data_IF_105303332310
#
_entry.id   IF_105303332310
#
_cell.length_a   1.000
_cell.length_b   1.000
_cell.length_c   1.000
_cell.angle_alpha   90.00
_cell.angle_beta   90.00
_cell.angle_gamma   90.00
#
_symmetry.space_group_name_H-M   'P 1'
#
loop_
_entity.id
_entity.type
_entity.pdbx_description
1 polymer ?
#
# COMPACT_ATOMS: atom_id res chain seq x y z
N UNK A 1 -16.47 20.74 -14.97
CA UNK A 1 -16.12 21.74 -14.29
C UNK A 1 -16.24 21.02 -12.52
N UNK A 2 -15.26 21.81 -12.21
CA UNK A 2 -15.25 21.52 -10.66
C UNK A 2 -16.03 22.46 -9.59
N UNK A 3 -16.89 21.81 -9.06
CA UNK A 3 -17.84 22.52 -7.88
C UNK A 3 -16.50 22.65 -6.54
N UNK A 4 -16.78 23.84 -5.84
CA UNK A 4 -15.97 24.50 -5.41
C UNK A 4 -15.29 25.90 -6.07
N UNK A 5 -14.68 25.86 -7.35
CA UNK A 5 -14.08 26.79 -7.78
C UNK A 5 -14.83 28.20 -8.63
N UNK A 6 -13.76 29.04 -8.09
CA UNK A 6 -14.29 30.48 -8.14
C UNK A 6 -14.90 31.11 -9.11
N UNK A 7 -16.18 31.38 -9.59
CA UNK A 7 -17.01 31.87 -10.40
C UNK A 7 -18.15 33.15 -9.84
N UNK A 8 -18.42 33.70 -11.16
CA UNK A 8 -19.09 35.39 -10.97
C UNK A 8 -20.84 34.55 -11.36
N UNK A 9 -20.71 33.45 -11.78
CA UNK A 9 -22.66 32.83 -12.15
C UNK A 9 -23.03 32.25 -11.27
N UNK A 10 -23.97 32.83 -10.57
CA UNK A 10 -24.89 32.77 -9.64
C UNK A 10 -25.01 31.42 -9.58
N UNK A 11 -25.95 30.96 -10.30
CA UNK A 11 -26.08 29.14 -10.47
C UNK A 11 -24.58 28.38 -9.93
N UNK A 12 -23.75 28.50 -10.16
CA UNK A 12 -22.35 28.10 -9.59
C UNK A 12 -22.31 28.36 -8.33
N UNK A 13 -22.40 29.60 -8.02
CA UNK A 13 -22.39 29.98 -6.71
C UNK A 13 -23.13 29.04 -5.66
N UNK A 14 -24.22 28.83 -5.87
CA UNK A 14 -24.93 27.87 -5.39
C UNK A 14 -24.84 26.49 -5.44
N UNK A 15 -24.27 26.15 -6.53
CA UNK A 15 -24.06 24.88 -6.50
C UNK A 15 -22.55 24.42 -5.52
N UNK A 16 -21.77 26.01 -5.35
CA UNK A 16 -20.44 25.33 -5.01
C UNK A 16 -20.33 25.80 -3.85
N UNK A 17 -21.77 26.34 -2.93
CA UNK A 17 -21.87 26.24 -1.46
C UNK A 17 -22.93 25.17 -1.05
N UNK A 18 -23.49 24.18 -1.96
CA UNK A 18 -24.24 22.86 -1.79
C UNK A 18 -22.93 21.87 -1.67
N UNK A 19 -21.62 22.04 -2.41
CA UNK A 19 -21.07 21.36 -2.29
C UNK A 19 -20.00 21.46 -1.29
N UNK A 20 -19.52 22.23 -1.06
CA UNK A 20 -19.07 22.77 0.38
C UNK A 20 -20.08 22.57 1.80
N UNK A 21 -21.44 22.30 2.02
CA UNK A 21 -22.04 22.36 2.57
C UNK A 21 -22.06 20.24 2.65
N UNK A 22 -21.93 19.57 1.64
CA UNK A 22 -21.40 18.18 1.09
C UNK A 22 -20.78 17.77 1.87
N UNK A 23 -19.68 18.56 1.56
CA UNK A 23 -17.84 18.29 2.12
C UNK A 23 -17.63 18.44 3.87
N UNK A 24 -18.76 19.16 4.09
CA UNK A 24 -18.88 19.62 5.79
C UNK A 24 -19.34 18.41 6.73
N UNK A 25 -20.39 17.71 5.86
CA UNK A 25 -21.25 16.96 5.99
C UNK A 25 -20.56 15.18 6.31
N UNK A 26 -19.35 15.22 5.14
CA UNK A 26 -18.59 14.25 5.01
C UNK A 26 -17.71 13.67 5.67
N UNK A 27 -17.01 15.10 6.50
CA UNK A 27 -15.85 14.89 7.20
C UNK A 27 -16.06 14.38 8.49
N UNK A 28 -17.13 15.39 9.73
CA UNK A 28 -17.23 14.51 10.50
C UNK A 28 -17.44 12.75 10.60
N UNK A 29 -18.49 12.05 9.22
CA UNK A 29 -18.53 10.98 9.23
C UNK A 29 -17.30 10.26 9.02
N UNK A 30 -16.32 10.56 8.37
CA UNK A 30 -15.05 9.88 8.18
C UNK A 30 -14.15 9.97 9.35
N UNK A 31 -14.25 10.77 10.36
CA UNK A 31 -13.69 11.18 11.40
C UNK A 31 -14.24 9.53 12.44
N UNK A 32 -15.51 9.39 12.83
CA UNK A 32 -16.32 8.79 13.01
C UNK A 32 -15.70 7.20 12.32
N UNK A 33 -15.84 6.98 11.30
CA UNK A 33 -15.48 6.04 10.83
C UNK A 33 -14.07 5.57 10.95
N UNK A 34 -13.47 6.56 10.75
CA UNK A 34 -11.69 6.03 11.35
C UNK A 34 -11.44 6.22 12.31
N UNK A 35 -12.40 6.21 13.16
CA UNK A 35 -11.85 6.73 14.87
C UNK A 35 -10.32 5.45 15.22
N UNK A 36 -9.82 5.76 15.75
CA UNK A 36 -8.46 5.10 16.21
C UNK A 36 -8.78 4.12 17.24
N UNK A 37 -8.29 2.81 17.31
CA UNK A 37 -8.30 2.14 18.64
C UNK A 37 -6.83 1.47 18.72
N UNK A 38 -6.61 1.29 19.95
CA UNK A 38 -5.42 1.08 20.63
C UNK A 38 -5.01 -0.44 19.84
N UNK A 39 -4.04 -1.06 19.66
CA UNK A 39 -3.89 -1.87 19.29
C UNK A 39 -2.33 -2.87 19.74
N UNK A 40 -2.42 -3.84 20.52
CA UNK A 40 -0.82 -3.94 21.11
C UNK A 40 -0.19 -4.64 19.54
N UNK A 41 1.52 -4.40 19.45
CA UNK A 41 1.61 -5.02 18.34
C UNK A 41 3.20 -5.09 18.74
N UNK A 42 4.09 -6.01 18.23
CA UNK A 42 5.23 -6.57 18.41
C UNK A 42 6.56 -5.68 17.78
N UNK A 43 7.72 -5.25 17.78
CA UNK A 43 8.49 -4.83 16.84
C UNK A 43 9.55 -5.56 16.44
N UNK A 44 10.54 -5.35 15.58
CA UNK A 44 11.31 -6.48 15.24
C UNK A 44 12.67 -6.75 16.16
N UNK A 45 12.33 -5.89 17.34
CA UNK A 45 13.42 -6.49 18.24
C UNK A 45 12.69 -7.50 19.50
N UNK A 46 11.56 -7.57 19.19
CA UNK A 46 10.99 -8.49 20.31
C UNK A 46 10.17 -7.47 21.51
N UNK A 47 10.16 -6.13 21.41
CA UNK A 47 8.92 -5.25 22.12
C UNK A 47 8.16 -5.14 22.11
N UNK A 48 7.13 -5.00 22.88
CA UNK A 48 5.59 -5.28 22.78
C UNK A 48 5.32 -3.75 23.05
N UNK A 49 4.88 -2.98 22.21
CA UNK A 49 4.02 -1.41 22.78
C UNK A 49 2.81 -1.42 21.87
N UNK A 50 1.76 -0.52 21.87
CA UNK A 50 0.56 -0.42 22.25
C UNK A 50 0.93 0.87 20.44
N UNK A 51 -0.11 1.13 19.88
CA UNK A 51 0.21 1.34 18.14
C UNK A 51 -1.45 1.84 18.25
N UNK A 52 -1.88 2.70 17.29
CA UNK A 52 -3.50 3.21 16.90
C UNK A 52 -3.57 2.42 15.66
N UNK A 53 -4.61 2.13 15.41
CA UNK A 53 -5.29 1.79 13.99
C UNK A 53 -6.72 1.89 13.93
N UNK A 54 -7.26 1.94 12.64
CA UNK A 54 -8.62 1.55 12.27
C UNK A 54 -9.13 1.02 11.50
N UNK A 55 -10.20 0.50 11.76
CA UNK A 55 -10.24 -0.83 10.98
C UNK A 55 -11.34 -0.29 8.84
N UNK A 56 -10.17 -0.61 8.14
CA UNK A 56 -10.63 -0.33 7.28
C UNK A 56 -12.51 -0.50 6.14
N UNK A 57 -12.65 -1.59 6.75
CA UNK A 57 -13.56 -2.20 6.32
C UNK A 57 -14.59 -1.16 6.58
N UNK A 58 -14.71 -0.23 7.80
CA UNK A 58 -15.76 0.53 8.32
C UNK A 58 -16.52 1.72 7.49
N UNK A 59 -14.91 1.87 6.32
CA UNK A 59 -14.87 2.95 5.13
C UNK A 59 -15.89 2.32 4.25
N UNK A 60 -15.02 0.65 3.72
CA UNK A 60 -15.55 0.17 2.89
C UNK A 60 -17.42 0.23 2.87
N UNK A 61 -17.42 -0.27 4.13
CA UNK A 61 -19.07 -0.60 4.23
C UNK A 61 -19.94 0.90 4.17
N UNK A 62 -19.40 1.44 4.92
CA UNK A 62 -19.56 3.64 4.75
C UNK A 62 -20.15 3.61 3.80
N UNK A 63 -18.98 3.56 2.54
CA UNK A 63 -19.31 3.88 1.10
C UNK A 63 -20.04 2.79 0.22
N UNK A 64 -20.05 1.66 0.94
CA UNK A 64 -20.57 0.96 -0.16
C UNK A 64 -22.59 1.54 0.66
N UNK A 65 -22.85 1.59 1.55
CA UNK A 65 -23.97 2.23 2.28
C UNK A 65 -24.77 3.23 1.30
N UNK A 66 -23.49 4.30 1.13
CA UNK A 66 -23.80 5.57 0.40
C UNK A 66 -24.33 5.00 -1.76
N UNK A 67 -23.44 4.14 -1.67
CA UNK A 67 -23.49 3.45 -3.31
C UNK A 67 -25.03 2.98 -3.55
N UNK A 68 -25.50 2.21 -2.30
CA UNK A 68 -26.80 1.71 -2.31
C UNK A 68 -28.00 2.43 -1.99
N UNK A 69 -27.71 3.72 -1.64
CA UNK A 69 -28.55 4.74 -1.38
C UNK A 69 -29.04 5.80 -2.51
N UNK A 70 -28.03 5.88 -3.18
CA UNK A 70 -27.86 6.73 -4.77
C UNK A 70 -28.61 6.02 -5.54
N UNK A 71 -29.98 6.03 -5.85
CA UNK A 71 -31.12 5.88 -6.36
C UNK A 71 -30.60 6.26 -7.68
N UNK A 72 -31.17 5.64 -9.19
CA UNK A 72 -30.60 6.31 -10.43
C UNK A 72 -29.39 6.63 -10.54
N UNK A 73 -28.46 6.70 -9.78
CA UNK A 73 -26.80 6.90 -10.46
C UNK A 73 -26.19 5.75 -10.51
N UNK A 74 -25.45 6.47 -11.84
CA UNK A 74 -24.35 5.06 -11.81
C UNK A 74 -23.28 5.25 -11.44
N UNK A 75 -22.83 3.86 -10.11
CA UNK A 75 -22.22 3.67 -9.29
C UNK A 75 -20.73 2.52 -9.63
N UNK A 76 -19.71 3.17 -9.05
CA UNK A 76 -19.06 1.83 -9.30
C UNK A 76 -18.65 1.32 -8.01
N UNK A 77 -18.43 -0.14 -8.46
CA UNK A 77 -18.23 -0.60 -7.00
C UNK A 77 -16.60 -0.06 -5.85
N UNK A 78 -17.00 -0.34 -3.94
CA UNK A 78 -16.08 0.67 -4.02
C UNK A 78 -14.82 -0.04 -4.20
N UNK A 79 -13.70 0.43 -4.27
CA UNK A 79 -12.54 -0.20 -4.61
C UNK A 79 -11.30 -0.35 -3.51
N UNK A 80 -10.27 -0.76 -3.62
CA UNK A 80 -9.17 -0.73 -2.75
C UNK A 80 -7.82 -0.59 -3.94
N UNK A 81 -6.63 0.93 -3.63
CA UNK A 81 -5.34 0.76 -4.02
C UNK A 81 -4.62 0.43 -3.14
N UNK A 82 -3.68 -0.71 -3.87
CA UNK A 82 -2.38 -0.86 -2.84
C UNK A 82 -0.70 -0.57 -3.66
N UNK A 83 -0.57 0.82 -3.07
CA UNK A 83 0.64 1.31 -3.66
C UNK A 83 1.56 1.10 -2.30
N UNK A 84 2.24 0.00 -2.16
CA UNK A 84 3.30 -0.17 -1.26
C UNK A 84 2.45 0.14 -0.02
N UNK A 85 3.06 1.28 1.17
CA UNK A 85 2.95 1.67 2.31
C UNK A 85 1.57 2.97 2.35
N UNK A 86 0.96 3.27 0.99
CA UNK A 86 0.40 4.26 0.38
C UNK A 86 -1.50 3.06 0.26
N UNK A 87 -2.29 3.38 1.01
CA UNK A 87 -3.76 2.67 0.17
C UNK A 87 -5.00 3.82 0.23
N UNK A 88 -5.43 3.36 -0.39
CA UNK A 88 -6.78 4.10 -0.82
C UNK A 88 -7.57 3.82 -0.83
N UNK A 89 -9.19 4.33 -0.22
CA UNK A 89 -10.17 3.10 -0.61
C UNK A 89 -11.20 4.61 -1.14
N UNK A 90 -11.57 4.06 -2.49
CA UNK A 90 -12.73 5.02 -3.28
C UNK A 90 -13.76 4.71 -3.97
N UNK A 91 -15.02 5.36 -4.00
CA UNK A 91 -15.93 4.91 -4.93
C UNK A 91 -16.15 6.11 -5.72
N UNK A 92 -16.80 6.28 -7.18
CA UNK A 92 -17.19 7.00 -8.19
C UNK A 92 -18.44 6.55 -8.39
N UNK A 93 -19.24 8.11 -8.67
CA UNK A 93 -20.87 8.05 -8.97
C UNK A 93 -21.11 8.94 -9.86
N UNK A 94 -22.06 8.50 -10.87
CA UNK A 94 -22.76 9.65 -11.80
C UNK A 94 -24.07 9.83 -12.07
N UNK A 95 -24.48 11.15 -12.49
CA UNK A 95 -26.25 10.93 -13.04
C UNK A 95 -25.96 11.79 -13.78
N UNK A 96 -26.76 11.82 -14.73
CA UNK A 96 -27.29 12.29 -16.52
C UNK A 96 -28.59 13.39 -15.71
N UNK A 97 -28.25 13.99 -16.12
CA UNK A 97 -29.79 15.57 -15.90
C UNK A 97 -29.88 16.22 -17.28
N UNK A 98 -30.92 15.67 -18.15
CA UNK A 98 -30.52 16.60 -19.62
C UNK A 98 -29.13 16.50 -20.22
N UNK A 99 -28.74 17.43 -20.79
CA UNK A 99 -27.28 17.07 -21.57
C UNK A 99 -26.10 17.67 -20.58
N UNK A 100 -26.36 17.06 -18.96
CA UNK A 100 -25.09 17.48 -18.20
C UNK A 100 -25.01 16.27 -17.21
N UNK A 101 -23.99 15.91 -16.72
CA UNK A 101 -23.69 15.12 -15.87
C UNK A 101 -23.10 15.31 -14.81
N UNK A 102 -23.93 15.31 -13.72
CA UNK A 102 -22.68 15.17 -12.32
C UNK A 102 -22.08 13.67 -11.95
N UNK A 103 -21.19 14.04 -12.03
CA UNK A 103 -20.43 13.23 -10.78
C UNK A 103 -19.46 13.40 -9.39
N UNK A 104 -19.16 12.15 -8.67
CA UNK A 104 -18.84 12.21 -7.49
C UNK A 104 -17.81 11.28 -7.59
N UNK A 105 -16.24 11.64 -6.69
CA UNK A 105 -15.64 10.63 -6.06
C UNK A 105 -15.55 10.68 -4.67
N UNK A 106 -15.39 9.97 -3.50
CA UNK A 106 -15.19 9.85 -2.52
C UNK A 106 -14.04 8.99 -2.58
N UNK A 107 -13.35 9.43 -1.31
CA UNK A 107 -11.58 8.89 -1.12
C UNK A 107 -11.23 9.36 0.26
N UNK A 108 -10.80 8.18 0.37
CA UNK A 108 -9.82 7.72 1.73
C UNK A 108 -8.61 7.38 1.93
N UNK A 109 -7.35 8.20 1.59
CA UNK A 109 -6.08 7.59 1.62
C UNK A 109 -5.37 7.48 3.02
N UNK A 110 -4.81 6.63 3.13
CA UNK A 110 -3.93 6.22 4.70
C UNK A 110 -2.89 5.56 4.18
N UNK A 111 -1.97 5.20 5.09
CA UNK A 111 -0.74 4.46 5.64
C UNK A 111 -1.20 3.55 6.11
N UNK A 112 -0.18 2.29 5.87
CA UNK A 112 0.05 1.15 6.39
C UNK A 112 1.66 0.79 7.35
N UNK A 113 0.82 0.49 7.95
CA UNK A 113 2.67 0.24 8.84
C UNK A 113 2.67 -1.14 9.41
N UNK A 114 3.58 -2.42 9.28
CA UNK A 114 3.66 -3.69 9.33
C UNK A 114 4.37 -3.65 10.70
N UNK A 115 3.58 -4.32 11.21
CA UNK A 115 4.23 -5.17 12.86
C UNK A 115 4.09 -6.37 12.83
N UNK A 116 4.78 -7.14 13.85
CA UNK A 116 4.37 -8.42 14.21
C UNK A 116 3.22 -8.41 14.99
N UNK A 117 2.44 -9.74 14.92
CA UNK A 117 1.44 -9.85 16.08
C UNK A 117 2.15 -10.35 17.32
N UNK A 118 1.82 -9.89 18.66
CA UNK A 118 2.71 -10.34 19.99
C UNK A 118 2.28 -11.61 20.22
N UNK A 119 2.88 -12.61 19.66
CA UNK A 119 2.96 -13.81 20.03
C UNK A 119 3.98 -14.52 20.21
N UNK A 120 4.53 -15.64 21.14
CA UNK A 120 5.65 -16.06 21.18
C UNK A 120 6.69 -17.05 19.90
N UNK A 121 5.72 -17.65 18.96
CA UNK A 121 6.61 -17.67 18.06
C UNK A 121 6.78 -16.94 17.20
N UNK A 122 6.76 -15.17 17.23
CA UNK A 122 7.93 -14.16 16.18
C UNK A 122 9.22 -14.50 17.41
N UNK A 123 9.29 -14.54 18.44
CA UNK A 123 10.35 -14.18 19.24
C UNK A 123 11.13 -15.96 18.81
N UNK A 124 9.88 -16.87 18.48
CA UNK A 124 11.01 -18.55 18.80
C UNK A 124 11.64 -18.09 17.25
N UNK A 125 11.00 -17.55 15.97
CA UNK A 125 11.72 -17.91 14.90
C UNK A 125 12.51 -16.82 14.73
N UNK A 126 12.66 -15.69 15.63
CA UNK A 126 13.94 -14.40 15.26
C UNK A 126 14.90 -15.35 16.29
N UNK A 127 15.02 -16.05 17.14
CA UNK A 127 15.72 -16.54 17.97
C UNK A 127 16.43 -17.18 16.66
N UNK A 128 15.67 -18.11 16.07
CA UNK A 128 15.84 -19.33 15.20
C UNK A 128 17.28 -18.70 14.35
N UNK A 129 16.22 -17.89 13.67
CA UNK A 129 17.30 -16.89 12.78
C UNK A 129 18.42 -16.56 13.03
N UNK A 130 18.39 -15.90 14.24
CA UNK A 130 20.07 -15.40 15.06
C UNK A 130 20.84 -16.08 15.21
N UNK A 131 20.48 -18.01 15.84
CA UNK A 131 21.17 -19.11 15.72
C UNK A 131 22.11 -19.10 14.87
N UNK A 132 20.96 -19.27 13.15
CA UNK A 132 21.69 -19.53 12.09
C UNK A 132 22.50 -18.49 11.51
N UNK A 133 22.10 -17.28 11.64
CA UNK A 133 22.98 -16.30 11.24
C UNK A 133 24.44 -16.22 12.46
N UNK A 134 24.55 -16.83 13.30
CA UNK A 134 25.75 -16.51 14.49
C UNK A 134 26.52 -18.41 14.04
N UNK A 135 26.05 -19.39 13.44
CA UNK A 135 26.31 -20.18 12.96
C UNK A 135 27.12 -20.35 11.29
N UNK A 136 26.52 -19.20 10.76
CA UNK A 136 26.94 -19.45 9.29
C UNK A 136 28.14 -18.32 9.51
N UNK A 137 28.17 -17.58 10.53
CA UNK A 137 29.26 -16.16 10.41
C UNK A 137 30.43 -17.12 11.01
N UNK A 138 30.23 -17.73 12.06
CA UNK A 138 31.26 -18.92 12.43
C UNK A 138 31.90 -19.66 11.42
N UNK A 139 31.23 -20.21 10.58
CA UNK A 139 31.18 -21.07 9.87
C UNK A 139 32.21 -20.17 8.32
N UNK A 140 31.88 -19.06 8.16
CA UNK A 140 32.61 -18.13 7.29
C UNK A 140 34.09 -17.36 7.81
N UNK A 141 34.03 -17.58 9.05
CA UNK A 141 35.43 -17.28 10.08
C UNK A 141 36.18 -18.63 9.93
N UNK A 142 35.61 -19.70 10.09
CA UNK A 142 36.33 -21.07 9.82
C UNK A 142 37.11 -20.92 8.94
N UNK A 143 36.37 -20.97 7.96
CA UNK A 143 36.59 -20.93 6.07
C UNK A 143 37.30 -19.72 5.93
N UNK A 144 37.56 -18.83 6.22
CA UNK A 144 38.69 -17.71 5.95
C UNK A 144 39.83 -17.80 6.49
N UNK A 145 39.64 -18.45 7.93
CA UNK A 145 41.18 -18.61 8.46
C UNK A 145 41.77 -19.76 7.95
N UNK A 146 41.07 -20.90 7.58
CA UNK A 146 41.75 -21.99 7.22
C UNK A 146 41.65 -22.34 5.37
N UNK A 147 40.87 -21.00 4.80
CA UNK A 147 40.56 -21.34 3.50
C UNK A 147 41.54 -21.14 2.89
N UNK A 148 43.02 -20.77 2.84
CA UNK A 148 44.43 -21.47 1.87
C UNK A 148 44.40 -22.84 1.81
N UNK A 149 44.32 -23.55 2.59
CA UNK A 149 44.82 -24.38 3.46
C UNK A 149 43.68 -25.90 2.76
N UNK A 150 42.46 -25.00 3.23
CA UNK A 150 41.41 -26.26 2.56
C UNK A 150 40.86 -26.35 0.98
N UNK A 151 41.70 -25.01 0.65
CA UNK A 151 41.49 -25.16 -1.01
C UNK A 151 42.93 -25.83 -1.30
N UNK A 152 44.02 -26.10 -1.35
CA UNK A 152 44.99 -26.39 -1.30
C UNK A 152 44.74 -28.18 -1.34
N UNK A 153 44.35 -28.18 0.03
CA UNK A 153 44.07 -30.13 -0.03
C UNK A 153 43.12 -30.33 -0.83
N UNK A 154 41.72 -29.50 -1.12
CA UNK A 154 40.83 -29.81 -2.05
C UNK A 154 41.39 -30.23 -3.24
N UNK A 155 41.89 -29.25 -3.81
CA UNK A 155 43.31 -28.98 -5.04
C UNK A 155 43.99 -30.47 -5.15
N UNK A 156 44.80 -31.19 -4.20
CA UNK A 156 45.24 -32.43 -4.13
C UNK A 156 44.24 -33.76 -4.87
N UNK A 157 43.34 -33.60 -3.41
CA UNK A 157 42.36 -34.73 -3.86
C UNK A 157 41.38 -34.59 -4.93
N UNK A 158 41.03 -33.94 -5.88
CA UNK A 158 40.60 -33.57 -6.97
C UNK A 158 41.59 -33.80 -8.07
N UNK A 159 42.96 -34.22 -7.55
CA UNK A 159 44.01 -34.65 -8.60
C UNK A 159 44.94 -33.54 -9.08
N UNK A 160 45.00 -32.52 -8.88
CA UNK A 160 45.98 -31.09 -9.38
C UNK A 160 46.89 -31.35 -8.68
N UNK A 161 48.35 -31.47 -8.53
CA UNK A 161 49.57 -31.83 -7.98
C UNK A 161 50.34 -29.93 -8.50
N UNK A 162 50.84 -29.75 -7.25
CA UNK A 162 51.83 -28.56 -7.41
C UNK A 162 51.62 -27.54 -8.06
N UNK A 163 50.32 -26.50 -6.95
CA UNK A 163 50.23 -25.04 -7.37
C UNK A 163 50.36 -24.48 -6.10
N UNK A 164 51.33 -23.75 -6.74
CA UNK A 164 52.33 -22.75 -5.25
C UNK A 164 50.86 -21.72 -5.07
N UNK A 165 51.10 -20.84 -3.85
CA UNK A 165 49.87 -20.02 -3.55
C UNK A 165 49.75 -18.88 -4.58
N UNK A 166 50.73 -18.52 -5.93
CA UNK A 166 50.40 -17.29 -5.98
C UNK A 166 49.88 -17.90 -7.57
N UNK A 167 50.52 -19.14 -8.11
CA UNK A 167 49.24 -19.27 -9.32
C UNK A 167 48.28 -19.89 -9.05
N UNK A 168 47.30 -19.83 -7.80
CA UNK A 168 46.52 -20.42 -7.35
C UNK A 168 45.62 -19.09 -7.73
N UNK A 169 46.15 -17.91 -6.95
CA UNK A 169 45.37 -17.13 -7.25
C UNK A 169 45.08 -16.08 -8.40
N UNK A 170 45.77 -16.50 -9.31
CA UNK A 170 46.37 -16.22 -10.98
C UNK A 170 44.91 -17.39 -11.75
N UNK A 171 44.73 -18.59 -11.17
CA UNK A 171 43.47 -19.73 -12.25
C UNK A 171 42.56 -18.71 -11.82
N UNK A 172 42.22 -18.90 -10.18
CA UNK A 172 40.73 -18.44 -9.58
C UNK A 172 40.49 -17.35 -10.02
N UNK A 173 41.59 -15.94 -10.50
CA UNK A 173 41.24 -14.84 -11.18
C UNK A 173 40.90 -14.62 -12.35
N UNK A 174 41.70 -15.45 -13.41
CA UNK A 174 41.74 -15.69 -14.65
C UNK A 174 40.34 -16.70 -15.41
N UNK A 175 40.39 -17.76 -14.74
CA UNK A 175 39.12 -18.46 -14.78
C UNK A 175 38.11 -19.06 -13.87
N UNK A 176 36.76 -18.20 -14.15
CA UNK A 176 35.75 -18.01 -13.37
C UNK A 176 35.17 -18.98 -12.80
N UNK A 177 34.76 -19.83 -14.28
CA UNK A 177 34.39 -21.11 -13.96
C UNK A 177 35.08 -22.77 -13.48
N UNK A 178 36.51 -22.54 -13.24
CA UNK A 178 37.56 -23.18 -12.33
C UNK A 178 36.97 -22.75 -11.25
N UNK A 179 36.77 -21.43 -10.65
CA UNK A 179 36.46 -21.11 -9.24
C UNK A 179 35.23 -21.31 -8.92
N UNK A 180 34.06 -21.50 -9.85
CA UNK A 180 32.77 -22.04 -9.03
C UNK A 180 32.77 -23.31 -9.10
N UNK A 181 33.70 -23.86 -9.88
CA UNK A 181 33.39 -25.61 -9.49
C UNK A 181 33.77 -25.79 -8.37
N UNK A 182 35.28 -25.25 -7.62
CA UNK A 182 36.13 -25.45 -6.29
C UNK A 182 35.32 -25.15 -5.91
N UNK A 183 35.02 -24.04 -5.87
CA UNK A 183 33.83 -23.38 -4.34
C UNK A 183 32.89 -24.42 -4.33
N UNK A 184 31.63 -24.49 -5.65
CA UNK A 184 30.89 -25.75 -5.29
C UNK A 184 31.21 -27.32 -4.62
N UNK A 185 32.55 -27.64 -4.73
CA UNK A 185 32.91 -28.95 -4.44
C UNK A 185 33.32 -28.80 -3.02
N UNK A 186 33.90 -27.47 -2.69
CA UNK A 186 34.24 -27.30 -1.01
C UNK A 186 32.44 -26.91 -0.26
N UNK A 187 31.78 -26.44 -0.95
CA UNK A 187 30.34 -26.33 -0.47
C UNK A 187 29.72 -27.93 -0.60
N UNK A 188 29.86 -28.96 -0.99
CA UNK A 188 29.59 -30.32 -1.22
C UNK A 188 30.32 -31.19 -0.22
N UNK A 189 31.86 -30.74 -0.08
CA UNK A 189 32.21 -31.26 1.19
C UNK A 189 32.31 -31.04 2.59
N UNK A 190 31.49 -29.93 2.82
CA UNK A 190 31.57 -29.19 4.03
C UNK A 190 30.40 -30.36 4.85
N UNK A 191 29.67 -31.06 4.30
CA UNK A 191 29.28 -32.14 4.75
C UNK A 191 27.91 -32.02 5.54
N UNK A 192 26.98 -31.32 5.10
CA UNK A 192 25.75 -30.67 5.58
C UNK A 192 25.46 -29.70 6.54
N UNK A 193 24.98 -28.42 6.73
CA UNK A 193 23.99 -27.72 7.44
C UNK A 193 24.20 -26.58 6.16
N UNK A 194 24.78 -26.09 5.71
CA UNK A 194 24.44 -24.67 4.89
C UNK A 194 23.31 -24.39 3.71
N UNK A 195 23.17 -26.17 2.83
CA UNK A 195 21.76 -25.72 2.43
C UNK A 195 20.34 -25.79 2.67
N UNK A 196 20.64 -26.57 4.17
CA UNK A 196 19.20 -26.97 5.10
C UNK A 196 18.85 -26.03 6.15
N UNK A 197 20.07 -25.05 6.81
CA UNK A 197 20.06 -23.61 7.34
C UNK A 197 19.51 -22.27 6.43
N UNK A 198 19.73 -22.92 5.22
CA UNK A 198 19.36 -21.95 4.64
C UNK A 198 18.15 -21.67 3.89
N UNK A 199 17.48 -22.82 3.31
CA UNK A 199 15.91 -23.77 3.05
C UNK A 199 15.24 -23.10 4.46
N UNK A 200 15.45 -23.67 6.00
CA UNK A 200 15.61 -23.34 7.18
C UNK A 200 14.90 -22.13 7.43
N UNK A 201 16.23 -21.05 6.75
CA UNK A 201 16.19 -19.47 7.29
C UNK A 201 15.10 -18.96 6.14
N UNK A 202 14.88 -19.29 4.80
CA UNK A 202 13.48 -18.76 4.26
C UNK A 202 12.07 -19.29 4.78
N UNK A 203 11.66 -20.73 5.01
CA UNK A 203 11.02 -20.98 5.85
C UNK A 203 10.38 -20.57 7.32
N UNK A 204 11.62 -19.80 7.63
CA UNK A 204 11.26 -18.74 8.71
C UNK A 204 10.92 -17.25 8.72
N UNK A 205 11.50 -17.09 7.48
CA UNK A 205 11.18 -15.84 7.20
C UNK A 205 9.54 -15.60 6.29
N UNK A 206 9.72 -17.08 5.77
CA UNK A 206 8.31 -16.78 5.27
C UNK A 206 6.95 -17.03 6.26
N UNK A 207 7.08 -17.77 7.21
CA UNK A 207 6.60 -17.87 8.58
C UNK A 207 6.25 -16.38 9.27
N UNK A 208 7.56 -15.48 9.28
CA UNK A 208 7.58 -14.18 9.98
C UNK A 208 6.59 -13.50 8.79
N UNK A 209 6.46 -13.77 7.99
CA UNK A 209 5.73 -12.58 7.10
C UNK A 209 4.37 -13.17 7.06
N UNK A 210 4.16 -14.27 7.52
CA UNK A 210 2.71 -15.01 7.61
C UNK A 210 1.91 -14.32 9.38
N UNK A 211 3.14 -13.55 9.88
CA UNK A 211 2.95 -13.54 11.40
C UNK A 211 3.01 -11.94 11.43
N UNK A 212 2.81 -11.17 10.41
CA UNK A 212 2.48 -10.04 10.11
C UNK A 212 1.27 -9.47 10.84
N UNK A 213 1.19 -8.30 11.11
CA UNK A 213 -0.22 -7.24 11.42
C UNK A 213 0.17 -6.35 10.69
N UNK A 214 -0.44 -5.49 9.74
CA UNK A 214 -1.04 -4.31 9.22
C UNK A 214 -1.66 -3.60 10.70
N UNK A 215 -1.13 -2.38 10.63
CA UNK A 215 -2.14 -1.27 11.22
C UNK A 215 -2.21 -0.18 10.26
N UNK A 216 -3.48 0.81 10.12
CA UNK A 216 -3.89 1.82 9.36
C UNK A 216 -3.65 3.13 10.20
N UNK A 217 -3.15 3.97 9.24
CA UNK A 217 -2.67 5.33 9.75
C UNK A 217 -3.94 6.55 8.80
N UNK A 218 -4.35 7.26 9.45
CA UNK A 218 -4.70 8.25 8.30
C UNK A 218 -4.98 10.02 9.02
N UNK A 219 -4.74 10.85 8.66
CA UNK A 219 -5.11 12.20 9.60
C UNK A 219 -6.77 12.38 8.62
N UNK A 220 -7.58 12.68 9.62
CA UNK A 220 -9.24 12.71 9.01
C UNK A 220 -9.19 14.25 8.79
N UNK A 221 -8.30 14.53 7.46
CA UNK A 221 -8.72 15.81 7.18
C UNK A 221 -8.76 16.21 5.00
N UNK A 222 -10.02 17.16 5.14
CA UNK A 222 -10.24 17.17 3.65
C UNK A 222 -8.90 18.04 2.49
N UNK A 223 -8.27 16.76 1.89
CA UNK A 223 -7.61 17.08 1.04
C UNK A 223 -8.22 17.24 -0.42
N UNK A 224 -7.40 17.87 -1.34
CA UNK A 224 -7.97 18.18 -2.83
C UNK A 224 -6.65 17.06 -3.60
N UNK A 225 -7.70 16.75 -4.97
CA UNK A 225 -6.76 16.23 -6.05
C UNK A 225 -5.33 16.04 -6.22
N UNK A 226 -4.85 17.29 -6.26
CA UNK A 226 -3.10 17.19 -5.88
C UNK A 226 -3.01 16.76 -4.71
N UNK A 227 -3.03 17.04 -3.78
CA UNK A 227 -2.77 15.99 -2.46
C UNK A 227 -2.86 14.74 -2.35
N UNK A 228 -4.11 14.31 -2.56
CA UNK A 228 -4.35 12.77 -2.96
C UNK A 228 -3.81 12.03 -3.80
N UNK A 229 -3.20 12.74 -5.42
CA UNK A 229 -1.84 12.31 -6.29
C UNK A 229 -0.67 12.47 -5.49
N UNK A 230 -0.12 13.09 -4.95
CA UNK A 230 0.99 13.32 -4.03
C UNK A 230 1.45 12.12 -2.90
N UNK A 231 -0.22 11.63 -2.69
CA UNK A 231 0.32 10.40 -1.40
C UNK A 231 0.01 10.85 -0.18
N UNK A 232 -0.48 12.55 -0.17
CA UNK A 232 -1.01 12.71 1.05
C UNK A 232 -1.98 12.18 2.01
N UNK A 233 -1.82 12.07 2.67
CA UNK A 233 -3.16 11.23 4.13
C UNK A 233 -4.36 12.43 4.06
N UNK A 234 -5.66 11.78 3.88
CA UNK A 234 -7.08 12.41 4.10
C UNK A 234 -7.84 11.78 3.42
N UNK A 235 -9.20 12.05 3.55
CA UNK A 235 -10.31 12.57 2.67
C UNK A 235 -10.50 13.37 1.90
N UNK A 236 -11.26 13.10 0.19
CA UNK A 236 -11.56 13.80 -0.57
C UNK A 236 -12.93 13.55 -0.54
N UNK A 237 -13.74 14.52 -0.70
CA UNK A 237 -15.12 14.35 -2.00
C UNK A 237 -14.76 15.58 -2.90
N UNK A 238 -14.66 15.07 -4.00
CA UNK A 238 -14.55 15.84 -5.06
C UNK A 238 -16.30 15.53 -6.15
N UNK A 239 -16.39 16.71 -6.25
CA UNK A 239 -17.94 17.08 -7.21
C UNK A 239 -17.67 17.66 -8.37
N UNK A 240 -18.05 17.02 -9.85
CA UNK A 240 -18.02 17.54 -11.31
C UNK A 240 -19.04 17.85 -11.75
N UNK A 241 -19.05 18.93 -12.60
CA UNK A 241 -20.26 19.03 -13.09
C UNK A 241 -19.91 19.21 -14.97
N UNK A 242 -20.36 18.40 -15.88
CA UNK A 242 -19.95 18.80 -16.99
C UNK A 242 -21.24 18.79 -18.11
N UNK A 243 -20.65 18.86 -19.21
CA UNK A 243 -21.79 19.13 -20.08
C UNK A 243 -21.85 18.05 -21.52
N UNK A 244 -22.31 17.27 -22.00
CA UNK A 244 -22.15 16.34 -22.68
C UNK A 244 -22.96 16.74 -24.09
N UNK A 245 -22.15 16.89 -24.65
CA UNK A 245 -22.38 17.09 -26.56
C UNK A 245 -21.62 15.73 -27.20
N UNK A 246 -22.41 15.18 -27.95
CA UNK A 246 -21.79 14.28 -29.74
C UNK A 246 -21.07 12.91 -28.28
N UNK A 247 -21.46 12.63 -27.06
CA UNK A 247 -20.73 11.55 -26.48
C UNK A 247 -19.69 11.96 -25.96
N UNK A 248 -18.94 13.10 -25.64
CA UNK A 248 -18.16 13.92 -25.41
C UNK A 248 -18.00 14.60 -23.91
N UNK A 249 -18.02 14.52 -23.27
CA UNK A 249 -17.70 15.36 -21.77
C UNK A 249 -16.96 16.67 -21.73
N UNK A 250 -17.57 17.79 -21.69
CA UNK A 250 -16.69 19.07 -21.83
C UNK A 250 -17.01 19.99 -20.49
N UNK A 251 -16.17 19.89 -19.68
CA UNK A 251 -16.04 20.15 -18.26
C UNK A 251 -15.70 22.27 -18.35
N UNK A 252 -15.85 22.69 -19.78
CA UNK A 252 -16.34 24.00 -19.86
C UNK A 252 -17.45 24.47 -20.48
N UNK A 253 -19.21 24.68 -20.23
CA UNK A 253 -20.05 25.19 -20.95
C UNK A 253 -20.55 26.54 -19.90
N UNK A 254 -21.33 27.14 -20.62
CA UNK A 254 -22.16 28.55 -20.19
C UNK A 254 -23.63 27.87 -19.26
N UNK A 255 -23.21 28.29 -17.83
CA UNK A 255 -24.38 27.40 -17.14
C UNK A 255 -25.42 28.64 -17.49
N UNK A 256 -25.70 29.92 -18.08
CA UNK A 256 -26.66 30.50 -18.56
C UNK A 256 -27.90 29.94 -19.37
N UNK A 257 -26.96 28.96 -20.28
CA UNK A 257 -27.65 28.00 -21.36
C UNK A 257 -28.36 26.87 -21.01
N UNK A 258 -28.22 26.63 -19.56
CA UNK A 258 -28.99 25.48 -18.55
C UNK A 258 -30.44 25.94 -18.66
N UNK A 259 -31.35 25.09 -18.71
CA UNK A 259 -32.75 25.18 -18.80
C UNK A 259 -32.69 25.45 -17.34
N UNK A 260 -33.99 26.41 -16.64
CA UNK A 260 -34.38 26.37 -15.09
C UNK A 260 -34.61 24.84 -14.42
N UNK A 261 -35.35 23.45 -15.07
CA UNK A 261 -35.73 22.57 -14.91
C UNK A 261 -34.00 21.31 -14.77
N UNK A 262 -33.23 21.84 -15.50
CA UNK A 262 -32.03 20.78 -15.44
C UNK A 262 -31.30 21.50 -13.67
N UNK A 263 -31.29 23.09 -13.88
CA UNK A 263 -30.63 23.40 -12.73
C UNK A 263 -31.47 22.90 -11.54
N UNK A 264 -32.72 22.99 -11.18
CA UNK A 264 -33.70 22.45 -10.23
C UNK A 264 -33.23 21.20 -9.93
N UNK A 265 -33.26 20.26 -11.01
CA UNK A 265 -32.87 18.50 -10.67
C UNK A 265 -31.69 18.54 -10.42
N UNK A 266 -30.45 19.30 -10.66
CA UNK A 266 -29.11 18.97 -10.22
C UNK A 266 -29.00 19.33 -8.57
N UNK A 267 -29.72 20.76 -8.63
CA UNK A 267 -29.68 21.06 -6.70
C UNK A 267 -30.31 19.65 -6.22
N UNK A 268 -31.77 19.40 -6.60
CA UNK A 268 -32.43 18.02 -5.83
C UNK A 268 -31.17 17.44 -5.84
N UNK A 269 -30.47 16.86 -6.82
CA UNK A 269 -29.66 15.47 -6.68
C UNK A 269 -28.32 15.77 -5.55
N UNK A 270 -27.92 16.79 -5.66
CA UNK A 270 -26.63 17.09 -4.88
C UNK A 270 -27.45 17.09 -3.22
N UNK A 271 -28.98 17.94 -2.99
CA UNK A 271 -29.76 17.62 -1.55
C UNK A 271 -29.40 16.17 -1.06
N UNK A 272 -29.87 15.29 -2.39
CA UNK A 272 -30.21 13.83 -2.33
C UNK A 272 -28.75 13.50 -1.59
N UNK A 273 -27.84 14.09 -2.22
CA UNK A 273 -26.62 13.09 -1.54
C UNK A 273 -26.07 13.69 -0.23
N UNK A 274 -26.37 15.08 -0.31
CA UNK A 274 -25.88 15.31 1.36
C UNK A 274 -26.75 14.78 2.12
N UNK A 275 -27.88 14.12 1.88
CA UNK A 275 -28.83 13.29 2.88
C UNK A 275 -28.56 12.07 3.04
N UNK A 276 -28.01 11.44 2.04
CA UNK A 276 -27.39 9.93 2.50
C UNK A 276 -26.09 9.83 2.68
N UNK A 277 -25.25 10.87 2.69
CA UNK A 277 -24.08 11.26 3.32
C UNK A 277 -24.25 11.66 5.08
N UNK A 278 -24.89 12.48 5.26
CA UNK A 278 -25.62 12.35 6.60
C UNK A 278 -25.98 11.51 7.08
N UNK A 279 -26.70 10.12 6.97
CA UNK A 279 -27.19 9.21 7.27
C UNK A 279 -26.45 8.04 7.60
#
# INVERSE_FOLDING_TARGET
>A
MRLGSRSSNDFIQILNEKSESIQKSFLPKIIDVTKMVDVKVMMGDSTITDQKTFDPKKITDYFQKINDSLKEWSVQDVSITNNQDVRRIFTKFEISEGSYLLSGHLSLQFHVLLYYKPIQRVIDCQKELAEIVDLTKNEQEQLSDNSDQLVLNKLKEMGYKDFDHQKLFEVFYENDEFREKVFEEIQKDAGVDFQELSEKKSKLFSELDSLLLETYQTSPVLIDDPRLVSGEEGCLLSLDLEFIKNGNREGVFDPRKMSDSVKENILKRLTELEKVIQS
#
